data_IF_330280307651
#
_entry.id   IF_330280307651
#
_cell.length_a   1.000
_cell.length_b   1.000
_cell.length_c   1.000
_cell.angle_alpha   90.00
_cell.angle_beta   90.00
_cell.angle_gamma   90.00
#
_symmetry.space_group_name_H-M   'P 1'
#
loop_
_entity.id
_entity.type
_entity.pdbx_description
1 polymer ?
#
# COMPACT_ATOMS: atom_id res chain seq x y z
N UNK A 1 -5.49 -1.95 -24.13
CA UNK A 1 -4.77 -2.78 -22.82
C UNK A 1 -4.32 -1.44 -22.15
N UNK A 2 -4.43 -1.30 -20.45
CA UNK A 2 -4.04 -0.36 -19.70
C UNK A 2 -2.34 -0.71 -19.33
N UNK A 3 -1.55 0.37 -19.16
CA UNK A 3 -0.45 -0.25 -19.01
C UNK A 3 -0.34 -0.62 -17.84
N UNK A 4 1.03 -1.85 -17.16
CA UNK A 4 1.02 -1.97 -16.10
C UNK A 4 2.02 -0.75 -15.39
N UNK A 5 1.31 -0.12 -13.93
CA UNK A 5 2.25 0.39 -13.04
C UNK A 5 1.90 0.07 -11.52
N UNK A 6 2.17 0.87 -10.91
CA UNK A 6 2.67 0.69 -9.63
C UNK A 6 2.12 1.91 -8.52
N UNK A 7 1.59 2.11 -7.59
CA UNK A 7 1.26 3.20 -7.13
C UNK A 7 2.00 2.68 -5.13
N UNK A 8 1.90 3.65 -4.44
CA UNK A 8 2.59 3.81 -3.08
C UNK A 8 1.58 4.73 -2.59
N UNK A 9 1.35 4.50 -1.37
CA UNK A 9 0.46 5.89 -0.64
C UNK A 9 0.68 4.93 1.16
N UNK A 10 0.94 5.99 1.34
CA UNK A 10 0.84 5.86 3.35
C UNK A 10 -0.61 6.54 3.82
N UNK A 11 -1.06 6.11 4.79
CA UNK A 11 -2.23 6.77 5.47
C UNK A 11 -2.31 6.49 6.90
N UNK A 12 -2.93 7.23 7.68
CA UNK A 12 -3.17 7.13 9.39
C UNK A 12 -4.70 6.00 9.75
N UNK A 13 -4.23 5.31 10.10
CA UNK A 13 -5.44 3.75 10.39
C UNK A 13 -6.13 4.90 11.45
N UNK A 14 -7.81 4.28 11.29
CA UNK A 14 -8.56 5.21 12.43
C UNK A 14 -8.52 4.07 13.78
N UNK A 15 -7.71 5.29 14.84
CA UNK A 15 -7.51 4.26 16.10
C UNK A 15 -8.50 3.72 16.59
N UNK A 16 -10.35 3.74 16.44
CA UNK A 16 -11.35 2.69 17.14
C UNK A 16 -11.04 1.45 16.31
N UNK A 17 -10.76 1.27 15.15
CA UNK A 17 -10.58 0.04 14.49
C UNK A 17 -9.74 -1.00 14.95
N UNK A 18 -8.70 -0.39 15.56
CA UNK A 18 -7.37 -1.02 16.03
C UNK A 18 -6.88 -2.16 15.39
N UNK A 19 -6.65 -3.11 15.82
CA UNK A 19 -6.73 -4.66 15.24
C UNK A 19 -7.57 -5.24 13.98
N UNK A 20 -8.96 -5.09 14.24
CA UNK A 20 -10.06 -5.30 13.59
C UNK A 20 -10.09 -4.86 12.10
N UNK A 21 -10.01 -3.96 12.45
CA UNK A 21 -9.73 -3.43 10.82
C UNK A 21 -8.98 -3.75 9.93
N UNK A 22 -7.45 -5.13 9.91
CA UNK A 22 -7.05 -5.93 9.27
C UNK A 22 -7.74 -6.60 9.06
N UNK A 23 -8.06 -7.33 9.69
CA UNK A 23 -8.90 -8.69 10.00
C UNK A 23 -9.99 -8.57 8.86
N UNK A 24 -10.94 -7.79 8.72
CA UNK A 24 -12.05 -6.95 7.85
C UNK A 24 -11.21 -6.41 6.47
N UNK A 25 -9.82 -5.58 6.88
CA UNK A 25 -9.61 -5.75 5.16
C UNK A 25 -9.06 -6.81 4.13
N UNK A 26 -7.99 -7.61 4.72
CA UNK A 26 -7.20 -8.53 4.07
C UNK A 26 -7.89 -9.13 3.14
N UNK A 27 -9.66 -10.20 3.75
CA UNK A 27 -10.22 -10.84 2.68
C UNK A 27 -10.69 -10.07 1.92
N UNK A 28 -11.66 -8.63 1.74
CA UNK A 28 -11.81 -8.30 0.90
C UNK A 28 -10.72 -7.90 -0.29
N UNK A 29 -10.00 -7.08 0.01
CA UNK A 29 -9.09 -6.39 -0.44
C UNK A 29 -8.22 -7.47 -1.72
N UNK A 30 -7.94 -8.87 -0.88
CA UNK A 30 -7.43 -9.82 -1.87
C UNK A 30 -8.36 -10.10 -2.65
N UNK A 31 -10.00 -10.48 -2.86
CA UNK A 31 -10.83 -10.86 -3.57
C UNK A 31 -10.74 -9.94 -4.60
N UNK A 32 -11.09 -8.41 -4.10
CA UNK A 32 -10.66 -7.66 -5.30
C UNK A 32 -9.91 -7.52 -6.14
N UNK A 33 -8.29 -7.38 -5.74
CA UNK A 33 -7.57 -7.70 -6.34
C UNK A 33 -7.28 -8.53 -7.44
N UNK A 34 -7.02 -10.12 -6.95
CA UNK A 34 -7.47 -11.36 -8.10
C UNK A 34 -8.32 -10.52 -9.00
N UNK A 35 -9.47 -10.07 -8.88
CA UNK A 35 -10.72 -9.77 -9.90
C UNK A 35 -10.16 -8.82 -10.73
N UNK A 36 -9.49 -7.99 -10.10
CA UNK A 36 -8.67 -6.94 -11.09
C UNK A 36 -7.21 -7.14 -11.60
N UNK A 37 -6.54 -8.26 -11.32
CA UNK A 37 -5.52 -8.35 -11.82
C UNK A 37 -4.47 -7.12 -10.91
N UNK A 38 -4.55 -7.20 -9.84
CA UNK A 38 -4.11 -6.22 -9.08
C UNK A 38 -3.39 -6.99 -7.95
N UNK A 39 -2.23 -6.75 -7.51
CA UNK A 39 -0.90 -7.79 -6.91
C UNK A 39 -0.61 -6.21 -5.84
N UNK A 40 0.22 -6.86 -4.78
CA UNK A 40 0.85 -5.78 -3.68
C UNK A 40 0.99 -6.53 -2.37
N UNK A 41 1.74 -5.56 -1.89
CA UNK A 41 2.22 -5.66 -0.56
C UNK A 41 1.50 -4.68 0.89
N UNK A 42 0.96 -4.82 1.66
CA UNK A 42 0.22 -3.99 2.75
C UNK A 42 1.22 -3.68 4.04
N UNK A 43 1.79 -3.08 4.66
CA UNK A 43 2.10 -2.78 5.78
C UNK A 43 1.55 -2.24 7.20
N UNK A 44 0.96 -2.66 8.20
CA UNK A 44 0.32 -1.81 8.97
C UNK A 44 0.61 -2.04 10.76
N UNK A 45 1.09 -1.38 11.26
CA UNK A 45 1.63 -1.10 12.55
C UNK A 45 0.89 -0.86 13.31
N UNK A 46 -0.25 -0.94 13.44
CA UNK A 46 -1.49 -0.55 14.49
C UNK A 46 -1.96 1.02 14.62
N UNK A 47 -1.04 2.19 13.42
CA UNK A 47 -1.60 3.32 13.68
C UNK A 47 -1.22 3.85 12.03
N UNK A 48 -0.72 3.30 11.32
CA UNK A 48 -0.03 3.29 9.78
C UNK A 48 -0.38 2.19 8.88
N UNK A 49 -0.93 2.83 7.75
CA UNK A 49 -1.18 2.07 6.97
C UNK A 49 0.02 2.50 5.87
N UNK A 50 0.83 1.83 5.06
CA UNK A 50 1.70 1.42 3.97
C UNK A 50 1.51 0.33 2.71
N UNK A 51 1.06 1.07 1.43
CA UNK A 51 1.06 -0.09 1.00
C UNK A 51 0.96 0.34 -1.06
N UNK A 52 1.54 -0.99 -0.77
CA UNK A 52 2.00 -0.87 -2.54
C UNK A 52 1.04 -1.65 -3.30
N UNK A 53 0.57 -1.24 -4.51
CA UNK A 53 -0.03 -2.00 -5.16
C UNK A 53 0.06 -1.91 -7.08
N UNK A 54 -0.14 -2.78 -7.64
CA UNK A 54 1.00 -2.77 -8.65
C UNK A 54 -0.33 -3.34 -9.87
N UNK A 55 -0.67 -3.15 -11.03
CA UNK A 55 -1.91 -3.76 -11.53
C UNK A 55 -1.62 -2.84 -12.96
N UNK A 56 -2.66 -2.75 -13.59
CA UNK A 56 -3.34 -2.14 -14.99
C UNK A 56 -3.39 -0.29 -14.39
N UNK A 57 -3.18 0.24 -14.75
CA UNK A 57 -3.20 1.75 -14.63
C UNK A 57 -4.55 2.13 -13.78
N UNK A 58 -5.54 1.90 -15.21
CA UNK A 58 -6.85 2.07 -14.88
C UNK A 58 -7.77 1.38 -13.39
N UNK A 59 -7.41 0.34 -13.37
CA UNK A 59 -8.06 -0.75 -12.10
C UNK A 59 -7.28 -0.44 -11.34
N UNK A 60 -6.18 0.16 -10.96
CA UNK A 60 -5.17 1.14 -9.64
C UNK A 60 -5.99 2.45 -9.69
N UNK A 61 -6.17 3.51 -10.64
CA UNK A 61 -6.74 4.21 -10.16
C UNK A 61 -8.18 4.20 -9.74
N UNK A 62 -9.08 3.14 -10.22
CA UNK A 62 -10.25 2.65 -9.71
C UNK A 62 -10.22 2.15 -8.08
N UNK A 63 -9.36 1.89 -7.79
CA UNK A 63 -8.70 1.03 -6.67
C UNK A 63 -8.66 2.81 -5.84
N UNK A 64 -7.53 3.34 -5.93
CA UNK A 64 -7.38 4.59 -5.32
C UNK A 64 -8.32 5.53 -4.91
N UNK A 65 -9.46 5.49 -5.94
CA UNK A 65 -11.08 6.57 -5.22
C UNK A 65 -11.82 5.51 -4.10
N UNK A 66 -11.54 3.98 -4.04
CA UNK A 66 -12.35 3.62 -2.99
C UNK A 66 -11.83 3.90 -1.72
N UNK A 67 -9.91 3.69 -1.62
CA UNK A 67 -8.72 3.90 -1.02
C UNK A 67 -9.39 5.21 -0.34
N UNK A 68 -9.36 6.29 -1.10
CA UNK A 68 -9.48 7.86 -0.64
C UNK A 68 -10.91 7.80 0.53
N UNK A 69 -11.55 6.96 0.19
CA UNK A 69 -13.61 7.14 0.43
C UNK A 69 -12.96 5.94 1.72
N UNK A 70 -12.37 5.51 1.79
CA UNK A 70 -12.57 4.29 3.01
C UNK A 70 -12.56 5.23 4.04
N UNK A 71 -13.20 4.67 5.37
CA UNK A 71 -13.89 5.45 6.78
C UNK A 71 -12.95 4.51 7.70
N UNK A 72 -12.01 3.51 7.11
CA UNK A 72 -11.16 3.04 8.39
C UNK A 72 -9.94 3.84 8.27
N UNK A 73 -9.63 4.83 7.62
CA UNK A 73 -8.59 5.83 7.71
C UNK A 73 -8.29 6.78 7.00
N UNK A 74 -7.71 7.33 7.09
CA UNK A 74 -7.37 9.34 7.50
C UNK A 74 -5.94 9.80 6.68
N UNK A 75 -6.17 11.27 5.91
CA UNK A 75 -4.58 11.69 5.90
C UNK A 75 -4.11 10.35 4.98
N UNK A 76 -4.85 10.48 3.61
CA UNK A 76 -4.20 9.60 2.68
C UNK A 76 -3.13 10.01 1.42
N UNK A 77 -2.06 9.63 2.07
CA UNK A 77 -0.94 10.33 0.91
C UNK A 77 -0.38 9.44 -0.42
N UNK A 78 -0.70 10.15 -1.11
CA UNK A 78 -0.60 8.97 -2.54
C UNK A 78 1.61 9.86 -2.61
N UNK A 79 1.98 8.55 -2.65
CA UNK A 79 3.42 9.08 -2.77
C UNK A 79 4.17 8.86 -4.11
N UNK A 80 3.55 8.02 -4.96
CA UNK A 80 3.73 7.82 -6.37
C UNK A 80 3.14 6.92 -7.00
N UNK A 81 2.69 7.37 -8.28
CA UNK A 81 1.93 6.56 -9.28
C UNK A 81 2.63 6.52 -10.88
N UNK A 82 3.48 5.60 -11.10
CA UNK A 82 4.44 5.44 -12.16
C UNK A 82 4.53 4.12 -12.73
N UNK A 83 4.84 4.00 -14.36
CA UNK A 83 5.22 3.11 -14.90
C UNK A 83 5.43 1.82 -14.40
N UNK A 84 5.27 0.71 -14.53
CA UNK A 84 6.41 -0.52 -14.10
C UNK A 84 6.51 -1.56 -15.31
N UNK A 85 7.74 -1.68 -15.06
CA UNK A 85 8.09 -2.83 -16.53
C UNK A 85 7.47 -4.51 -16.39
N UNK A 86 7.35 -4.79 -14.93
CA UNK A 86 7.14 -6.14 -14.44
C UNK A 86 6.83 -5.99 -13.07
N UNK A 87 5.98 -6.99 -12.43
CA UNK A 87 5.17 -7.29 -11.15
C UNK A 87 6.25 -7.39 -10.29
N UNK A 88 6.42 -6.90 -9.04
CA UNK A 88 7.96 -7.04 -7.98
C UNK A 88 6.96 -8.19 -7.02
N UNK A 89 5.53 -8.32 -6.51
CA UNK A 89 4.34 -9.00 -5.56
C UNK A 89 4.15 -9.96 -6.74
N UNK A 90 4.81 -10.63 -7.25
CA UNK A 90 3.74 -11.72 -7.99
C UNK A 90 3.15 -12.75 -7.58
N UNK A 91 3.80 -13.42 -5.92
CA UNK A 91 2.67 -14.31 -5.18
C UNK A 91 2.02 -14.11 -4.55
N UNK A 92 1.37 -12.57 -4.34
CA UNK A 92 0.42 -12.35 -3.35
C UNK A 92 -0.49 -10.92 -4.35
N UNK A 93 -2.16 -11.93 -4.29
CA UNK A 93 -2.99 -10.21 -4.20
C UNK A 93 -3.25 -9.22 -3.55
N UNK A 94 -2.16 -9.67 -2.55
CA UNK A 94 -2.10 -8.90 -1.23
C UNK A 94 -1.85 -9.67 0.29
N UNK A 95 -0.17 -9.55 0.12
CA UNK A 95 0.71 -9.42 1.04
C UNK A 95 0.54 -8.79 2.33
N UNK A 96 0.86 -9.42 3.84
CA UNK A 96 0.65 -8.40 4.74
C UNK A 96 2.07 -8.69 5.39
N UNK A 97 2.47 -7.72 5.91
CA UNK A 97 3.83 -7.60 6.74
C UNK A 97 3.68 -6.42 7.91
N UNK A 98 4.10 -6.77 9.01
CA UNK A 98 5.03 -6.00 10.40
C UNK A 98 5.77 -5.51 10.33
N UNK A 99 6.20 -4.27 9.91
CA UNK A 99 7.72 -4.14 9.56
C UNK A 99 7.98 -3.16 10.89
N UNK A 100 8.49 -3.29 12.10
CA UNK A 100 8.89 -2.60 13.36
C UNK A 100 9.97 -1.45 12.82
N UNK A 101 10.67 -1.30 11.68
CA UNK A 101 12.22 -0.52 11.21
C UNK A 101 11.39 0.32 10.24
N UNK A 102 9.94 0.63 9.66
CA UNK A 102 9.33 1.43 9.26
C UNK A 102 8.41 2.25 9.96
N UNK A 103 8.12 2.10 11.14
CA UNK A 103 7.18 2.44 11.65
C UNK A 103 7.53 4.47 12.02
N UNK A 104 8.84 4.53 12.40
CA UNK A 104 9.14 6.30 12.20
C UNK A 104 9.45 6.84 11.09
N UNK A 105 9.91 6.01 9.99
CA UNK A 105 9.30 6.57 8.40
C UNK A 105 8.27 6.63 7.83
N UNK A 106 7.52 5.90 8.48
CA UNK A 106 6.11 6.13 7.24
C UNK A 106 5.56 7.40 8.67
N UNK A 107 6.05 7.23 9.60
CA UNK A 107 5.10 8.10 10.67
C UNK A 107 5.44 9.68 10.53
N UNK A 108 6.68 9.68 10.37
CA UNK A 108 7.08 11.23 9.29
C UNK A 108 6.77 11.28 8.21
N UNK A 109 6.40 10.65 7.34
CA UNK A 109 6.16 10.44 6.41
C UNK A 109 4.99 11.45 5.98
N UNK A 110 4.25 10.82 7.33
CA UNK A 110 2.20 11.66 7.50
C UNK A 110 2.04 12.82 7.57
N UNK A 111 3.34 12.87 8.47
CA UNK A 111 3.46 14.21 9.00
C UNK A 111 3.91 15.13 8.33
N UNK A 112 4.81 14.88 7.27
CA UNK A 112 5.13 15.97 6.21
C UNK A 112 4.07 16.52 5.64
N UNK A 113 3.88 17.06 5.04
CA UNK A 113 2.88 18.02 4.09
C UNK A 113 3.30 17.31 2.85
N UNK A 114 4.44 17.17 2.13
CA UNK A 114 5.04 16.51 1.19
C UNK A 114 6.11 15.15 1.19
N UNK A 115 6.52 14.76 1.21
CA UNK A 115 7.19 13.21 0.70
C UNK A 115 8.19 13.87 -0.68
N UNK A 116 9.25 14.11 -0.32
CA UNK A 116 10.22 13.50 -1.62
C UNK A 116 10.28 12.39 -2.62
N UNK A 117 10.08 12.55 -3.36
CA UNK A 117 9.90 11.44 -4.14
C UNK A 117 11.82 10.56 -4.09
N UNK A 118 12.62 11.08 -3.64
CA UNK A 118 14.14 10.14 -3.09
C UNK A 118 13.19 9.39 -2.14
N UNK A 119 12.81 9.50 -1.12
CA UNK A 119 12.34 9.40 0.39
C UNK A 119 11.33 8.20 -0.03
N UNK A 120 10.08 8.64 -0.46
CA UNK A 120 9.29 8.08 -1.11
C UNK A 120 9.89 6.32 -1.94
N UNK A 121 10.56 6.52 -2.84
CA UNK A 121 11.47 5.38 -3.17
C UNK A 121 12.63 4.75 -2.16
N UNK A 122 12.72 5.06 -1.05
CA UNK A 122 13.73 4.54 -0.39
C UNK A 122 12.78 3.36 0.68
N UNK A 123 11.46 4.14 0.90
CA UNK A 123 10.61 2.86 1.94
C UNK A 123 9.79 2.46 0.76
N UNK A 124 10.02 2.36 -0.65
CA UNK A 124 9.23 1.54 -1.45
C UNK A 124 10.23 0.43 -1.28
N UNK A 125 11.81 0.40 -1.75
CA UNK A 125 12.66 -0.38 -1.74
C UNK A 125 12.46 -0.58 -0.29
N UNK A 126 12.70 -0.64 0.73
CA UNK A 126 12.63 -1.30 1.83
C UNK A 126 11.20 -2.43 2.31
N UNK A 127 10.37 -1.67 1.93
CA UNK A 127 9.06 -3.31 1.11
C UNK A 127 9.32 -4.04 1.01
N UNK A 128 9.83 -3.64 -0.38
CA UNK A 128 10.26 -4.90 -1.16
C UNK A 128 11.11 -5.83 -0.54
N UNK A 129 12.42 -5.25 -0.16
CA UNK A 129 13.28 -6.29 0.94
C UNK A 129 12.94 -7.18 1.76
N UNK A 130 11.53 -6.70 3.01
CA UNK A 130 11.24 -7.23 3.17
C UNK A 130 10.37 -8.39 2.58
N UNK A 131 9.74 -8.20 1.38
CA UNK A 131 8.52 -9.18 0.80
C UNK A 131 9.61 -10.30 0.13
N UNK A 132 11.05 -10.23 0.05
CA UNK A 132 11.29 -10.85 -0.77
C UNK A 132 11.69 -12.20 0.63
N UNK A 133 11.65 -11.74 1.43
CA UNK A 133 12.10 -13.13 2.50
C UNK A 133 10.83 -13.57 3.20
N UNK A 134 9.53 -13.51 2.70
CA UNK A 134 8.26 -13.91 2.87
C UNK A 134 8.05 -15.00 1.59
N UNK A 135 8.82 -14.77 0.74
CA UNK A 135 8.85 -16.14 -0.32
C UNK A 135 9.71 -17.06 -0.14
#
# INVERSE_FOLDING_TARGET
MSSLHRLFYISRADEQLGHRGLAEILPGARRYNEAHGITGILNYDGAHYAQILEGPADELLKLMVRIYADPRHQETNLLFFEPLAQRQYRAWALGYVYEPQLIEDVARCISQKVVGHAEAKALASALLAVSDQMA
#
